data_IF_973015666870
#
_entry.id   IF_973015666870
#
_cell.length_a   1.000
_cell.length_b   1.000
_cell.length_c   1.000
_cell.angle_alpha   90.00
_cell.angle_beta   90.00
_cell.angle_gamma   90.00
#
_symmetry.space_group_name_H-M   'P 1'
#
loop_
_entity.id
_entity.type
_entity.pdbx_description
1 polymer ?
#
# COMPACT_ATOMS: atom_id res chain seq x y z
N UNK A 1 -7.73 -1.34 -10.91
CA UNK A 1 -6.47 -0.58 -11.17
C UNK A 1 -5.18 -1.72 -11.65
N UNK A 2 -4.13 -1.86 -12.33
CA UNK A 2 -2.94 -2.23 -12.73
C UNK A 2 -2.24 -1.84 -11.80
N UNK A 3 -1.79 -2.68 -10.59
CA UNK A 3 -0.68 -2.70 -10.08
C UNK A 3 0.57 -2.46 -10.41
N UNK A 4 1.53 -1.59 -9.90
CA UNK A 4 2.77 -0.74 -10.32
C UNK A 4 3.73 -0.78 -8.96
N UNK A 5 5.03 -0.83 -9.13
CA UNK A 5 5.84 -0.67 -8.35
C UNK A 5 5.73 0.78 -7.42
N UNK A 6 6.17 0.79 -6.15
CA UNK A 6 5.74 1.44 -5.44
C UNK A 6 4.56 1.72 -4.54
N UNK A 7 3.33 0.81 -5.34
CA UNK A 7 2.39 0.96 -4.88
C UNK A 7 1.90 0.34 -3.64
N UNK A 8 0.93 1.00 -2.64
CA UNK A 8 0.82 0.27 -1.17
C UNK A 8 -0.49 -0.88 -0.85
N UNK A 9 -0.03 -2.28 -0.61
CA UNK A 9 -1.35 -2.91 -0.96
C UNK A 9 -1.78 -3.58 0.60
N UNK A 10 -2.47 -4.34 0.45
CA UNK A 10 -2.49 -5.15 1.79
C UNK A 10 -3.12 -6.46 1.38
N UNK A 11 -3.06 -7.50 2.16
CA UNK A 11 -3.46 -8.73 1.74
C UNK A 11 -5.11 -8.60 1.65
N UNK A 12 -5.94 -9.33 1.26
CA UNK A 12 -7.57 -9.24 0.82
C UNK A 12 -7.82 -9.84 2.65
N UNK A 13 -7.06 -10.68 3.08
CA UNK A 13 -7.17 -10.99 4.41
C UNK A 13 -7.17 -9.91 5.65
N UNK A 14 -6.42 -9.03 5.14
CA UNK A 14 -6.28 -7.96 6.15
C UNK A 14 -4.79 -8.12 6.80
N UNK A 15 -4.08 -7.72 7.47
CA UNK A 15 -2.84 -7.34 7.83
C UNK A 15 -2.67 -5.82 7.80
N UNK A 16 -0.63 -5.98 7.79
CA UNK A 16 0.02 -5.00 7.72
C UNK A 16 -0.04 -4.21 6.63
N UNK A 17 0.21 -3.14 5.94
CA UNK A 17 0.39 -2.70 4.52
C UNK A 17 1.88 -2.95 3.68
N UNK A 18 1.73 -3.94 2.24
CA UNK A 18 3.39 -4.16 2.06
C UNK A 18 3.47 -3.02 0.29
N UNK A 19 4.56 -2.91 0.08
CA UNK A 19 4.55 -2.18 -0.90
C UNK A 19 5.30 -2.96 -1.96
N UNK A 20 4.46 -2.50 -3.19
CA UNK A 20 5.19 -3.54 -4.12
C UNK A 20 6.46 -2.77 -4.89
N UNK A 21 7.08 -4.09 -4.22
CA UNK A 21 8.60 -4.06 -5.43
C UNK A 21 8.29 -4.12 -7.09
N UNK A 22 7.79 -5.48 -7.30
CA UNK A 22 7.91 -5.79 -8.85
C UNK A 22 6.51 -6.46 -9.25
N UNK A 23 5.98 -6.07 -10.54
CA UNK A 23 5.03 -6.85 -10.80
C UNK A 23 5.31 -7.74 -12.04
N UNK A 24 4.86 -9.05 -12.32
CA UNK A 24 5.30 -10.21 -12.77
C UNK A 24 4.20 -10.65 -13.90
N UNK A 25 3.35 -10.48 -14.61
CA UNK A 25 2.09 -10.89 -14.24
C UNK A 25 1.02 -10.99 -13.24
N UNK A 26 1.00 -12.55 -12.94
CA UNK A 26 0.01 -12.62 -11.53
C UNK A 26 0.74 -12.56 -10.71
N UNK A 27 2.08 -12.69 -10.71
CA UNK A 27 2.65 -12.92 -9.43
C UNK A 27 3.58 -11.09 -8.72
N UNK A 28 3.15 -10.85 -7.88
CA UNK A 28 3.65 -9.41 -7.23
C UNK A 28 4.45 -9.84 -5.89
N UNK A 29 5.40 -9.27 -6.64
CA UNK A 29 6.86 -9.17 -5.23
C UNK A 29 6.76 -7.94 -4.37
N UNK A 30 6.47 -8.60 -3.36
CA UNK A 30 6.05 -7.19 -2.44
C UNK A 30 7.19 -6.99 -0.64
N UNK A 31 7.32 -5.86 -0.24
CA UNK A 31 8.43 -5.63 0.62
C UNK A 31 7.79 -5.27 1.91
N UNK A 32 8.13 -5.17 3.27
CA UNK A 32 7.38 -4.78 4.26
C UNK A 32 8.24 -5.19 5.19
N UNK A 33 8.38 -4.10 6.51
CA UNK A 33 8.70 -4.06 7.66
C UNK A 33 8.23 -4.60 8.76
N UNK A 34 9.08 -5.78 9.70
CA UNK A 34 8.10 -6.42 9.94
C UNK A 34 8.37 -6.18 11.54
N UNK A 35 7.56 -6.28 12.40
CA UNK A 35 7.36 -5.66 13.91
C UNK A 35 8.89 -5.51 14.48
N UNK A 36 9.85 -6.42 14.72
CA UNK A 36 10.82 -6.58 14.51
C UNK A 36 12.02 -5.44 14.50
N UNK A 37 11.29 -4.58 13.01
CA UNK A 37 12.27 -4.12 12.55
C UNK A 37 13.21 -4.72 11.10
N UNK A 38 13.04 -6.05 11.11
CA UNK A 38 13.50 -6.87 9.61
C UNK A 38 12.93 -6.58 8.19
N UNK A 39 13.34 -6.12 7.40
CA UNK A 39 13.29 -6.36 5.81
C UNK A 39 12.83 -7.56 4.89
N UNK A 40 11.46 -7.96 5.25
CA UNK A 40 11.19 -8.61 4.71
C UNK A 40 10.49 -8.88 3.00
N UNK A 41 10.64 -9.73 2.45
CA UNK A 41 10.37 -9.46 0.83
C UNK A 41 9.75 -10.86 0.29
N UNK A 42 8.35 -10.71 -0.09
CA UNK A 42 8.03 -12.08 -0.53
C UNK A 42 6.75 -11.87 -2.11
N UNK A 43 6.71 -13.52 -2.50
CA UNK A 43 5.98 -13.31 -3.80
C UNK A 43 4.66 -13.78 -3.60
N UNK A 44 3.91 -12.45 -4.01
CA UNK A 44 2.12 -12.99 -3.49
C UNK A 44 1.04 -12.56 -4.77
N UNK A 45 0.56 -13.97 -4.79
CA UNK A 45 -0.41 -13.93 -6.08
C UNK A 45 -1.20 -12.67 -6.22
N UNK A 46 -1.16 -12.12 -7.52
CA UNK A 46 -2.28 -10.87 -7.75
C UNK A 46 -3.93 -10.39 -7.47
N UNK A 47 -4.22 -11.87 -6.96
CA UNK A 47 -5.98 -12.21 -6.60
C UNK A 47 -5.41 -12.31 -5.31
N UNK A 48 -4.53 -12.41 -4.27
CA UNK A 48 -4.90 -12.38 -3.07
C UNK A 48 -4.64 -10.63 -2.61
N UNK A 49 -4.66 -9.91 -3.19
CA UNK A 49 -4.09 -8.33 -3.45
C UNK A 49 -5.23 -7.12 -3.31
N UNK A 50 -5.55 -6.21 -2.12
CA UNK A 50 -6.39 -4.88 -2.55
C UNK A 50 -4.91 -3.70 -2.19
N UNK A 51 -5.23 -2.72 -3.15
CA UNK A 51 -4.29 -2.04 -2.97
C UNK A 51 -5.16 -0.58 -2.11
N UNK A 52 -4.25 -0.26 -1.59
CA UNK A 52 -4.87 1.03 -0.50
C UNK A 52 -4.43 2.19 -0.98
N UNK A 53 -5.35 3.04 -1.03
CA UNK A 53 -5.67 4.45 -1.46
C UNK A 53 -4.95 5.22 -0.61
N UNK A 54 -3.86 5.90 -0.52
CA UNK A 54 -3.46 6.76 0.61
C UNK A 54 -4.52 8.23 0.38
N UNK A 55 -5.42 8.14 1.35
CA UNK A 55 -6.49 9.57 1.35
C UNK A 55 -5.73 10.48 1.27
N UNK A 56 -5.60 11.69 0.41
CA UNK A 56 -4.90 12.81 0.44
C UNK A 56 -6.32 13.71 0.95
N UNK A 57 -6.44 13.67 1.48
CA UNK A 57 -7.72 14.51 2.31
C UNK A 57 -6.89 14.70 3.52
N UNK A 58 -6.59 15.40 3.83
CA UNK A 58 -6.43 16.61 5.10
C UNK A 58 -5.60 17.83 4.62
N UNK A 59 -6.48 18.70 3.79
CA UNK A 59 -6.31 20.10 3.08
C UNK A 59 -7.37 20.83 4.17
N UNK A 60 -7.08 20.69 5.58
CA UNK A 60 -7.76 21.77 6.41
C UNK A 60 -7.81 22.70 6.41
N UNK A 61 -8.96 23.63 5.39
CA UNK A 61 -9.18 25.10 4.83
C UNK A 61 -9.38 25.97 5.80
N UNK A 62 -8.70 25.86 6.80
CA UNK A 62 -9.41 26.91 8.26
C UNK A 62 -9.26 28.61 7.93
N UNK A 63 -10.70 28.51 7.05
CA UNK A 63 -10.93 30.04 7.15
C UNK A 63 -11.98 30.58 7.39
N UNK A 64 -11.97 30.67 8.72
CA UNK A 64 -12.71 31.73 9.70
C UNK A 64 -11.58 33.26 9.94
N UNK A 65 -12.73 34.10 9.07
CA UNK A 65 -11.90 35.16 8.80
C UNK A 65 -13.13 36.19 8.54
N UNK A 66 -14.13 35.76 9.30
CA UNK A 66 -15.41 36.86 9.22
C UNK A 66 -14.90 38.12 10.54
N UNK A 67 -15.27 38.98 10.26
CA UNK A 67 -14.76 40.43 10.85
C UNK A 67 -15.66 40.36 12.61
#
# INVERSE_FOLDING_TARGET
>A
MELKAGDIVMLKSGGQPLTVAEVKGEDVLCVWMGMEGDLFRETLPLATLIQVEEDEDDEEEDDEDDE
#
